data_IF_081272959181
#
_entry.id   IF_081272959181
#
_cell.length_a   1.000
_cell.length_b   1.000
_cell.length_c   1.000
_cell.angle_alpha   90.00
_cell.angle_beta   90.00
_cell.angle_gamma   90.00
#
_symmetry.space_group_name_H-M   'P 1'
#
loop_
_entity.id
_entity.type
_entity.pdbx_description
1 polymer ?
#
# COMPACT_ATOMS: atom_id res chain seq x y z
N UNK A 1 -30.86 33.53 10.37
CA UNK A 1 -31.27 32.44 11.17
C UNK A 1 -29.95 31.58 11.25
N UNK A 2 -29.25 31.31 11.94
CA UNK A 2 -28.26 30.32 11.98
C UNK A 2 -28.48 29.35 12.43
N UNK A 3 -28.23 28.38 11.47
CA UNK A 3 -28.28 26.97 11.15
C UNK A 3 -27.27 26.16 11.41
N UNK A 4 -26.41 25.73 12.73
CA UNK A 4 -25.79 25.04 13.17
C UNK A 4 -26.54 23.56 13.17
N UNK A 5 -26.01 22.97 11.87
CA UNK A 5 -25.89 21.17 12.08
C UNK A 5 -24.48 20.77 11.68
N UNK A 6 -24.04 20.53 12.63
CA UNK A 6 -22.67 19.31 13.28
C UNK A 6 -23.35 18.05 13.10
N UNK A 7 -23.29 17.46 11.98
CA UNK A 7 -24.30 15.97 12.38
C UNK A 7 -22.92 15.27 10.77
N UNK A 8 -21.82 14.30 11.71
CA UNK A 8 -21.09 13.82 10.69
C UNK A 8 -20.47 13.58 9.69
N UNK A 9 -19.76 14.50 8.90
CA UNK A 9 -19.72 14.48 7.79
C UNK A 9 -18.90 13.48 7.91
N UNK A 10 -18.91 12.26 7.18
CA UNK A 10 -18.21 11.16 6.63
C UNK A 10 -17.70 12.38 5.95
N UNK A 11 -15.92 12.60 5.92
CA UNK A 11 -14.83 13.26 4.75
C UNK A 11 -15.12 12.55 3.54
N UNK A 12 -15.77 12.59 2.69
CA UNK A 12 -15.59 11.47 1.40
C UNK A 12 -14.92 11.31 0.98
N UNK A 13 -13.15 12.37 1.04
CA UNK A 13 -11.72 11.69 0.69
C UNK A 13 -11.55 10.90 1.66
N UNK A 14 -11.66 11.00 3.40
CA UNK A 14 -11.64 9.58 3.93
C UNK A 14 -12.05 8.69 3.77
N UNK A 15 -13.55 8.53 3.37
CA UNK A 15 -14.03 6.78 2.75
C UNK A 15 -12.90 6.40 1.63
N UNK A 16 -13.28 7.89 0.89
CA UNK A 16 -11.88 6.41 -0.77
C UNK A 16 -10.38 6.51 -0.07
N UNK A 17 -9.79 7.39 0.59
CA UNK A 17 -8.83 6.78 1.20
C UNK A 17 -8.91 5.62 2.23
N UNK A 18 -9.93 5.50 2.94
CA UNK A 18 -9.74 4.29 3.26
C UNK A 18 -10.09 3.03 2.68
N UNK A 19 -11.33 3.07 1.90
CA UNK A 19 -11.39 2.16 0.94
C UNK A 19 -10.25 1.62 0.53
N UNK A 20 -9.05 2.60 0.08
CA UNK A 20 -7.80 2.57 -0.85
C UNK A 20 -7.06 1.58 0.26
N UNK A 21 -7.12 1.81 1.68
CA UNK A 21 -5.90 1.62 2.51
C UNK A 21 -6.62 -0.35 2.84
N UNK A 22 -7.95 -0.51 2.86
CA UNK A 22 -8.44 -2.05 3.01
C UNK A 22 -7.67 -2.54 2.28
N UNK A 23 -7.18 -2.56 1.14
CA UNK A 23 -6.69 -3.24 -0.22
C UNK A 23 -4.97 -3.29 0.00
N UNK A 24 -4.31 -2.28 0.84
CA UNK A 24 -3.18 -2.31 1.27
C UNK A 24 -2.72 -3.84 1.20
N UNK A 25 -3.16 -4.53 2.89
CA UNK A 25 -2.87 -5.34 3.24
C UNK A 25 -2.74 -6.99 2.64
N UNK A 26 -3.85 -6.82 1.32
CA UNK A 26 -3.31 -7.89 0.50
C UNK A 26 -2.16 -7.58 -1.14
N UNK A 27 -2.50 -6.31 -1.52
CA UNK A 27 -1.35 -5.85 -2.63
C UNK A 27 -0.08 -6.27 -1.54
N UNK A 28 0.11 -5.80 -0.27
CA UNK A 28 1.40 -6.05 0.55
C UNK A 28 1.91 -7.93 0.50
N UNK A 29 1.40 -8.60 0.56
CA UNK A 29 1.16 -10.44 0.34
C UNK A 29 1.79 -10.42 -1.07
N UNK A 30 0.77 -9.79 -1.84
CA UNK A 30 1.26 -10.23 -3.56
C UNK A 30 2.60 -9.81 -3.55
N UNK A 31 3.12 -8.54 -3.29
CA UNK A 31 4.03 -8.04 -3.39
C UNK A 31 5.31 -9.16 -3.09
N UNK A 32 4.70 -9.20 -1.37
CA UNK A 32 5.99 -10.25 -0.90
C UNK A 32 6.11 -11.43 -1.59
N UNK A 33 4.80 -12.19 -1.66
CA UNK A 33 5.18 -13.41 -2.22
C UNK A 33 6.20 -13.19 -3.70
N UNK A 34 6.26 -11.78 -4.97
CA UNK A 34 6.54 -12.03 -5.41
C UNK A 34 7.91 -12.02 -5.84
N UNK A 35 8.51 -11.28 -4.54
CA UNK A 35 9.93 -11.11 -4.09
C UNK A 35 10.22 -12.44 -3.84
N UNK A 36 9.72 -13.36 -2.81
CA UNK A 36 10.46 -14.73 -2.55
C UNK A 36 10.30 -15.39 -3.72
N UNK A 37 9.40 -15.48 -4.67
CA UNK A 37 9.48 -16.11 -5.86
C UNK A 37 10.83 -15.91 -6.88
N UNK A 38 11.23 -14.29 -7.31
CA UNK A 38 11.67 -14.20 -7.84
C UNK A 38 13.13 -13.98 -6.97
N UNK A 39 13.14 -14.26 -5.68
CA UNK A 39 14.57 -14.08 -5.12
C UNK A 39 15.61 -13.54 -5.29
N UNK A 40 15.56 -11.80 -5.65
CA UNK A 40 15.78 -10.69 -5.93
C UNK A 40 15.71 -9.90 -4.77
N UNK A 41 16.69 -9.07 -4.36
CA UNK A 41 16.60 -8.00 -3.13
C UNK A 41 15.96 -6.47 -3.63
N UNK A 42 15.99 -6.44 -4.82
CA UNK A 42 15.09 -4.98 -5.74
C UNK A 42 14.45 -5.71 -6.55
N UNK A 43 13.32 -4.79 -7.08
CA UNK A 43 12.79 -5.21 -8.27
C UNK A 43 11.79 -4.14 -8.78
N UNK A 44 11.63 -3.91 -10.35
CA UNK A 44 11.36 -3.09 -10.87
C UNK A 44 9.77 -2.82 -10.50
N UNK A 45 9.87 -1.23 -10.20
CA UNK A 45 8.43 -1.05 -9.44
C UNK A 45 7.34 -0.99 -10.94
N UNK A 46 7.31 -0.86 -12.17
CA UNK A 46 6.58 -1.42 -13.15
C UNK A 46 6.39 -3.04 -13.06
N UNK A 47 7.83 -3.56 -12.83
CA UNK A 47 7.15 -5.41 -13.07
C UNK A 47 6.30 -5.57 -11.65
N UNK A 48 6.59 -5.44 -10.08
CA UNK A 48 5.88 -5.51 -9.17
C UNK A 48 4.20 -4.82 -9.57
N UNK A 49 4.00 -3.73 -10.10
CA UNK A 49 2.63 -3.19 -10.42
C UNK A 49 2.03 -3.92 -11.29
N UNK A 50 2.58 -4.51 -12.27
CA UNK A 50 1.70 -5.66 -13.45
C UNK A 50 1.87 -6.94 -12.87
N UNK A 51 2.57 -7.32 -11.80
CA UNK A 51 2.33 -8.65 -11.27
C UNK A 51 1.26 -8.15 -10.19
N UNK A 52 1.46 -7.32 -9.27
CA UNK A 52 -0.44 -7.14 -8.48
C UNK A 52 -1.58 -6.93 -9.57
N UNK A 53 -1.43 -6.07 -10.30
CA UNK A 53 -2.53 -6.25 -11.45
C UNK A 53 -2.68 -7.44 -11.24
N UNK A 54 -2.41 -8.41 -11.79
CA UNK A 54 -2.53 -9.81 -12.73
C UNK A 54 -3.03 -10.95 -11.70
N UNK A 55 -2.24 -10.43 -10.31
CA UNK A 55 -2.37 -11.72 -9.43
C UNK A 55 -3.56 -10.97 -8.21
N UNK A 56 -3.81 -10.13 -8.15
CA UNK A 56 -4.32 -8.94 -7.25
C UNK A 56 -5.69 -8.13 -7.09
N UNK A 57 -5.10 -7.26 -8.08
CA UNK A 57 -6.41 -5.85 -8.64
C UNK A 57 -6.13 -5.77 -9.68
N UNK A 58 -7.21 -6.85 -10.72
CA UNK A 58 -6.80 -6.32 -12.17
C UNK A 58 -7.95 -5.46 -12.66
N UNK A 59 -8.79 -4.84 -12.09
CA UNK A 59 -9.42 -3.80 -12.32
C UNK A 59 -8.99 -2.33 -12.07
N UNK A 60 -7.70 -2.29 -11.82
CA UNK A 60 -7.03 -1.42 -11.22
C UNK A 60 -5.65 -0.84 -12.19
N UNK A 61 -5.49 0.52 -12.91
CA UNK A 61 -4.98 1.02 -13.26
C UNK A 61 -2.96 0.87 -13.25
N UNK A 62 -2.18 0.47 -13.56
CA UNK A 62 -0.80 0.33 -13.27
C UNK A 62 -0.41 1.55 -12.26
N UNK A 63 -0.68 3.21 -12.88
CA UNK A 63 -0.19 3.96 -12.30
C UNK A 63 -1.64 4.07 -10.40
N UNK A 64 -2.33 3.70 -10.58
CA UNK A 64 -3.15 3.54 -9.49
C UNK A 64 -2.67 2.27 -8.04
N UNK A 65 -1.81 1.24 -9.19
CA UNK A 65 -1.22 0.17 -8.09
C UNK A 65 0.06 0.74 -7.73
N UNK A 66 0.83 1.47 -8.40
CA UNK A 66 2.07 2.50 -8.17
C UNK A 66 1.65 3.43 -6.97
N UNK A 67 0.63 4.16 -6.89
CA UNK A 67 0.34 4.78 -5.92
C UNK A 67 0.14 4.28 -4.57
N UNK A 68 -0.47 3.33 -4.47
CA UNK A 68 -0.48 2.24 -3.60
C UNK A 68 0.64 1.60 -2.75
N UNK A 69 1.25 1.36 -3.77
CA UNK A 69 2.95 0.76 -3.28
C UNK A 69 3.81 1.76 -2.42
N UNK A 70 4.12 2.82 -3.55
CA UNK A 70 4.03 4.04 -2.84
C UNK A 70 3.51 4.51 -1.59
N UNK A 71 2.13 4.39 -1.03
CA UNK A 71 1.75 4.82 -0.08
C UNK A 71 1.78 3.52 1.20
N UNK A 72 2.55 2.18 0.74
CA UNK A 72 2.39 1.29 1.73
C UNK A 72 4.40 2.04 2.04
N UNK A 73 4.62 2.36 1.48
CA UNK A 73 6.41 2.60 1.77
C UNK A 73 6.27 4.26 2.70
N UNK A 74 5.54 4.81 2.28
CA UNK A 74 4.95 5.92 3.43
C UNK A 74 4.53 5.61 4.90
N UNK A 75 4.05 4.74 4.73
CA UNK A 75 3.37 4.05 6.42
C UNK A 75 4.18 3.09 7.07
N UNK A 76 4.81 2.07 5.87
CA UNK A 76 5.70 1.48 6.87
C UNK A 76 6.87 0.98 5.85
N UNK A 77 8.23 2.63 6.32
CA UNK A 77 9.13 2.74 5.60
C UNK A 77 10.51 1.34 6.29
N UNK A 78 9.88 0.93 7.09
CA UNK A 78 11.18 0.02 7.62
C UNK A 78 10.77 -1.92 7.31
N UNK A 79 9.59 -1.80 6.01
CA UNK A 79 9.55 -3.09 5.57
C UNK A 79 9.81 -2.87 4.18
N UNK A 80 9.31 -1.75 3.53
CA UNK A 80 9.67 -1.49 1.92
C UNK A 80 10.13 -0.25 1.76
N UNK A 81 11.19 -0.10 0.83
CA UNK A 81 12.35 0.66 0.59
C UNK A 81 12.03 1.16 -1.03
N UNK A 82 11.93 2.38 -1.54
CA UNK A 82 11.82 2.67 -3.03
C UNK A 82 13.44 3.36 -3.53
N UNK A 83 13.81 2.65 -4.33
CA UNK A 83 15.24 3.65 -4.29
C UNK A 83 14.82 3.93 -6.31
N UNK A 84 15.13 5.24 -6.12
CA UNK A 84 15.39 5.98 -7.86
C UNK A 84 16.66 5.45 -8.68
N UNK A 85 16.62 5.02 -9.59
CA UNK A 85 17.91 4.56 -10.35
C UNK A 85 17.37 5.18 -11.90
N UNK A 86 18.55 6.93 -12.34
CA UNK A 86 18.04 7.16 -13.32
C UNK A 86 16.57 7.28 -13.45
N UNK A 87 15.70 6.81 -14.68
CA UNK A 87 14.18 6.94 -15.00
C UNK A 87 13.37 6.00 -14.62
N UNK A 88 14.41 4.82 -13.84
CA UNK A 88 13.45 3.93 -13.76
C UNK A 88 13.12 4.09 -11.82
N UNK A 89 12.35 3.06 -11.13
CA UNK A 89 12.33 3.11 -9.80
C UNK A 89 12.33 1.61 -9.77
N UNK A 90 13.00 1.09 -8.64
CA UNK A 90 13.23 -0.12 -7.16
C UNK A 90 12.23 -0.21 -6.60
N UNK A 91 11.84 -1.10 -5.85
CA UNK A 91 11.65 -1.39 -4.85
C UNK A 91 12.31 -2.75 -4.11
N UNK A 92 12.82 -2.47 -2.85
CA UNK A 92 13.19 -3.64 -1.81
C UNK A 92 12.43 -3.98 -0.67
N UNK A 93 12.39 -4.99 -0.21
CA UNK A 93 12.15 -4.99 1.21
C UNK A 93 13.79 -5.22 2.11
N UNK A 94 13.83 -4.00 3.12
CA UNK A 94 14.05 -3.49 3.72
C UNK A 94 15.15 -4.93 4.93
N UNK A 95 13.69 -5.43 5.11
CA UNK A 95 13.82 -6.47 6.63
C UNK A 95 13.41 -7.66 6.03
N UNK A 96 14.46 -8.92 5.62
CA UNK A 96 14.08 -9.96 4.66
C UNK A 96 13.19 -10.82 6.24
N UNK A 97 13.48 -10.15 7.28
CA UNK A 97 13.19 -11.07 8.50
C UNK A 97 12.01 -10.46 9.26
N UNK A 98 11.70 -9.68 8.52
CA UNK A 98 10.37 -8.69 8.94
C UNK A 98 9.02 -9.77 8.60
N UNK A 99 8.27 -9.84 9.74
CA UNK A 99 7.28 -10.98 9.43
C UNK A 99 6.25 -10.06 8.75
N UNK A 100 5.62 -10.35 7.41
CA UNK A 100 5.08 -9.63 6.75
C UNK A 100 3.56 -9.65 7.14
N UNK A 101 3.27 -10.58 8.52
CA UNK A 101 2.00 -10.62 9.58
C UNK A 101 1.97 -9.38 10.07
N UNK A 102 3.08 -8.86 10.57
CA UNK A 102 3.71 -7.74 11.38
C UNK A 102 3.06 -6.55 10.55
N UNK A 103 4.14 -5.96 9.91
CA UNK A 103 3.62 -4.88 8.69
C UNK A 103 2.12 -5.06 8.05
N UNK A 104 1.46 -6.01 8.09
CA UNK A 104 -0.10 -6.02 7.65
C UNK A 104 -0.86 -5.78 8.90
N UNK A 105 -0.18 -6.05 9.85
CA UNK A 105 -0.69 -5.85 11.40
C UNK A 105 -0.72 -4.20 11.54
N UNK A 106 0.13 -4.03 11.22
CA UNK A 106 -0.02 -2.09 11.84
C UNK A 106 -0.39 -1.78 10.56
N UNK A 107 -0.53 -2.12 9.21
CA UNK A 107 -1.56 -1.50 8.58
C UNK A 107 -3.23 -1.33 8.96
N UNK A 108 -3.42 -2.55 9.00
CA UNK A 108 -5.22 -2.70 10.08
C UNK A 108 -4.89 -2.16 11.04
N UNK A 109 -3.97 -1.82 12.13
CA UNK A 109 -4.26 -0.77 13.47
C UNK A 109 -4.35 0.39 12.85
N UNK A 110 -3.12 1.35 11.65
CA UNK A 110 -3.50 2.53 11.32
C UNK A 110 -4.80 2.37 10.51
N UNK A 111 -5.18 1.48 10.06
CA UNK A 111 -6.91 1.52 9.27
C UNK A 111 -7.65 1.45 10.19
N UNK A 112 -7.74 0.66 11.43
CA UNK A 112 -8.57 1.29 12.68
C UNK A 112 -8.36 2.45 13.54
N UNK A 113 -7.65 3.00 13.52
CA UNK A 113 -7.02 4.32 14.08
C UNK A 113 -7.95 5.53 13.46
N UNK A 114 -8.42 5.14 11.81
CA UNK A 114 -8.67 6.31 11.19
C UNK A 114 -10.07 5.79 11.15
N UNK A 115 -10.71 4.34 11.12
CA UNK A 115 -12.46 4.28 11.64
C UNK A 115 -12.78 4.57 12.86
N UNK A 116 -12.26 5.49 13.63
CA UNK A 116 -12.32 5.77 15.62
C UNK A 116 -12.52 7.28 15.17
N UNK A 117 -12.03 7.66 14.48
CA UNK A 117 -12.25 8.80 14.60
C UNK A 117 -13.30 9.63 13.11
#
# INVERSE_FOLDING_TARGET
KINNQKMMMRDPNKDILFTKMERLPDIMRCVYNYFVSEKKPYLQLDNVCEKVKHSCLPDLTLDQIQEHVLLIQNHIPEWLEIVNLHEERYVGIKNTKYNINDAVTKIKECICKLKLV
#
